data_IF_353579166103
#
_entry.id   IF_353579166103
#
_cell.length_a   1.000
_cell.length_b   1.000
_cell.length_c   1.000
_cell.angle_alpha   90.00
_cell.angle_beta   90.00
_cell.angle_gamma   90.00
#
_symmetry.space_group_name_H-M   'P 1'
#
loop_
_entity.id
_entity.type
_entity.pdbx_description
1 polymer ?
#
# COMPACT_ATOMS: atom_id res chain seq x y z
N UNK A 1 -25.23 10.56 -7.15
CA UNK A 1 -24.37 9.97 -6.21
C UNK A 1 -23.34 8.94 -6.60
N UNK A 2 -22.37 9.22 -6.39
CA UNK A 2 -20.82 8.53 -6.50
C UNK A 2 -20.85 7.28 -5.39
N UNK A 3 -20.69 5.72 -6.01
CA UNK A 3 -21.22 4.46 -5.38
C UNK A 3 -19.85 4.45 -4.45
N UNK A 4 -20.31 4.37 -3.60
CA UNK A 4 -18.22 4.01 -2.62
C UNK A 4 -17.70 2.81 -2.94
N UNK A 5 -16.51 2.75 -3.15
CA UNK A 5 -15.60 1.60 -3.59
C UNK A 5 -15.82 0.38 -2.42
N UNK A 6 -16.10 -0.65 -3.57
CA UNK A 6 -17.03 -2.14 -2.65
C UNK A 6 -15.65 -3.23 -2.11
N UNK A 7 -14.53 -2.87 -3.17
CA UNK A 7 -13.25 -3.46 -2.73
C UNK A 7 -12.35 -2.39 -2.60
N UNK A 8 -11.27 -2.67 -1.70
CA UNK A 8 -10.13 -2.12 -2.26
C UNK A 8 -8.32 -3.07 -1.73
N UNK A 9 -7.54 -2.85 -2.64
CA UNK A 9 -6.14 -3.43 -2.31
C UNK A 9 -5.04 -1.85 -2.51
N UNK A 10 -4.32 -2.00 -1.72
CA UNK A 10 -2.86 -1.17 -2.02
C UNK A 10 -1.92 -2.51 -2.54
N UNK A 11 -1.05 -1.42 -3.39
CA UNK A 11 0.02 -2.20 -4.23
C UNK A 11 1.41 -0.98 -4.08
N UNK A 12 2.26 -1.90 -3.15
CA UNK A 12 3.56 -1.36 -2.82
C UNK A 12 4.26 -1.67 -4.59
N UNK A 13 5.12 -0.21 -4.58
CA UNK A 13 6.09 -0.35 -5.95
C UNK A 13 7.46 0.01 -5.06
N UNK A 14 9.00 -1.08 -5.54
CA UNK A 14 9.56 -0.58 -5.03
C UNK A 14 10.72 0.36 -5.96
N UNK A 15 10.94 1.51 -6.21
CA UNK A 15 11.98 2.38 -7.14
C UNK A 15 13.62 2.63 -6.48
N UNK A 16 13.92 2.20 -5.81
CA UNK A 16 14.91 2.63 -5.13
C UNK A 16 16.46 2.20 -5.41
N UNK A 17 16.28 1.53 -6.51
CA UNK A 17 17.38 1.14 -7.72
C UNK A 17 18.12 0.26 -7.01
N UNK A 18 17.86 -0.53 -5.90
CA UNK A 18 18.21 -1.71 -5.42
C UNK A 18 17.40 -2.54 -4.90
N UNK A 19 17.53 -4.26 -4.78
CA UNK A 19 16.86 -5.50 -4.47
C UNK A 19 16.16 -5.05 -3.05
N UNK A 20 15.36 -5.45 -2.39
CA UNK A 20 14.59 -5.50 -0.99
C UNK A 20 14.39 -6.83 -0.56
N UNK A 21 15.16 -7.43 -0.05
CA UNK A 21 15.50 -8.61 0.86
C UNK A 21 14.84 -9.03 1.99
N UNK A 22 14.04 -9.78 2.40
CA UNK A 22 13.22 -10.42 3.62
C UNK A 22 14.02 -10.65 4.68
N UNK A 23 15.13 -11.94 3.94
CA UNK A 23 15.95 -12.58 4.72
C UNK A 23 16.77 -11.51 5.04
N UNK A 24 17.34 -10.66 4.98
CA UNK A 24 18.56 -9.31 5.12
C UNK A 24 17.90 -8.19 5.58
N UNK A 25 16.43 -8.50 6.27
CA UNK A 25 16.16 -7.39 6.99
C UNK A 25 15.04 -6.56 6.33
N UNK A 26 14.84 -6.69 5.66
CA UNK A 26 13.90 -5.25 4.52
C UNK A 26 12.63 -5.72 5.32
N UNK A 27 11.69 -4.67 5.01
CA UNK A 27 10.16 -5.26 5.49
C UNK A 27 8.95 -3.92 5.21
N UNK A 28 8.23 -4.51 4.57
CA UNK A 28 7.59 -3.02 3.83
C UNK A 28 6.08 -3.41 5.27
N UNK A 29 5.21 -1.90 5.61
CA UNK A 29 4.46 -2.23 6.91
C UNK A 29 3.65 -1.51 5.94
N UNK A 30 2.00 -1.92 6.01
CA UNK A 30 0.90 -0.92 5.60
C UNK A 30 -0.33 -1.49 6.45
N UNK A 31 -0.19 0.22 6.92
CA UNK A 31 -1.61 -0.18 8.44
C UNK A 31 -2.73 0.99 7.73
N UNK A 32 -4.03 0.59 7.51
CA UNK A 32 -4.45 1.40 7.32
C UNK A 32 -6.11 1.54 8.73
N UNK A 33 -6.95 2.81 8.79
CA UNK A 33 -8.17 2.51 9.63
C UNK A 33 -9.11 3.02 8.75
N UNK A 34 -10.43 2.74 7.96
CA UNK A 34 -11.42 2.89 7.33
C UNK A 34 -11.86 3.68 8.21
N UNK A 35 -12.92 4.68 7.95
CA UNK A 35 -13.88 6.17 8.50
C UNK A 35 -15.02 5.99 7.80
N UNK A 36 -15.86 6.78 8.28
CA UNK A 36 -17.31 6.91 8.18
C UNK A 36 -17.62 8.12 8.67
N UNK A 37 -18.26 9.21 8.03
CA UNK A 37 -19.39 10.03 8.92
C UNK A 37 -20.91 9.21 8.91
N UNK A 38 -20.89 9.28 10.36
CA UNK A 38 -22.56 8.64 11.21
C UNK A 38 -23.21 9.59 11.73
N UNK A 39 -24.01 10.34 11.33
CA UNK A 39 -24.98 11.25 11.94
C UNK A 39 -24.28 12.24 12.72
N UNK A 40 -23.52 12.70 11.38
CA UNK A 40 -22.39 13.72 11.80
C UNK A 40 -20.89 13.82 12.38
N UNK A 41 -21.20 12.27 13.36
CA UNK A 41 -19.87 11.78 13.55
C UNK A 41 -18.79 11.08 13.22
N UNK A 42 -17.37 11.30 13.11
CA UNK A 42 -16.68 10.68 12.34
C UNK A 42 -16.21 9.37 13.60
N UNK A 43 -16.25 7.91 12.79
CA UNK A 43 -16.25 6.86 12.90
C UNK A 43 -15.52 6.25 12.08
N UNK A 44 -14.40 5.71 13.11
CA UNK A 44 -13.08 4.72 12.86
C UNK A 44 -13.53 3.36 12.96
N UNK A 45 -13.05 2.33 11.62
CA UNK A 45 -12.78 1.25 11.75
C UNK A 45 -11.91 0.36 12.72
N UNK A 46 -11.79 -0.68 12.63
CA UNK A 46 -10.58 -1.50 13.31
C UNK A 46 -9.10 -1.08 12.05
N UNK A 47 -8.22 -1.08 13.05
CA UNK A 47 -6.98 -1.07 12.07
C UNK A 47 -6.57 -2.08 11.21
N UNK A 48 -6.71 -2.34 10.39
CA UNK A 48 -5.98 -3.50 8.75
C UNK A 48 -4.83 -3.20 8.86
N UNK A 49 -4.31 -4.27 8.82
CA UNK A 49 -2.55 -4.63 8.46
C UNK A 49 -2.73 -5.73 7.73
N UNK A 50 -1.96 -4.55 6.41
CA UNK A 50 -2.29 -5.51 5.41
C UNK A 50 -0.94 -6.23 4.62
N UNK A 51 -0.91 -7.46 4.47
CA UNK A 51 -0.28 -8.53 3.77
C UNK A 51 0.56 -8.48 2.33
N UNK A 52 1.68 -7.88 2.29
CA UNK A 52 1.76 -8.05 0.74
C UNK A 52 2.54 -9.44 0.16
N UNK A 53 2.39 -10.49 0.86
CA UNK A 53 3.25 -11.30 0.45
C UNK A 53 4.98 -11.12 0.48
N UNK A 54 5.41 -10.70 1.33
CA UNK A 54 6.99 -10.24 1.17
C UNK A 54 7.26 -11.07 2.63
N UNK A 55 7.52 -12.21 2.45
CA UNK A 55 7.88 -12.63 3.68
C UNK A 55 9.49 -13.86 3.43
N UNK A 56 9.39 -14.57 4.51
CA UNK A 56 10.95 -15.23 4.54
C UNK A 56 11.50 -15.83 2.87
N UNK A 57 12.61 -15.48 2.60
CA UNK A 57 12.75 -16.56 1.16
C UNK A 57 12.60 -15.19 -0.18
N UNK A 58 11.72 -14.36 0.35
CA UNK A 58 11.20 -13.49 -0.73
C UNK A 58 12.04 -11.80 -0.87
N UNK A 59 12.53 -11.68 -2.44
CA UNK A 59 12.70 -10.51 -2.57
C UNK A 59 12.19 -9.98 -3.29
N UNK A 60 11.95 -8.65 -3.14
CA UNK A 60 11.57 -7.51 -4.31
C UNK A 60 12.48 -6.65 -5.21
N UNK A 61 13.07 -7.29 -6.23
CA UNK A 61 13.70 -6.41 -6.93
C UNK A 61 13.29 -5.02 -7.48
N UNK A 62 13.87 -3.85 -7.88
CA UNK A 62 13.84 -2.77 -7.96
C UNK A 62 13.26 -2.64 -9.09
N UNK A 63 12.14 -1.64 -9.46
CA UNK A 63 11.35 -1.73 -10.66
C UNK A 63 10.08 -2.45 -10.28
N UNK A 64 9.65 -3.53 -9.39
CA UNK A 64 9.08 -4.70 -9.25
C UNK A 64 7.91 -4.12 -7.96
N UNK A 65 6.70 -4.39 -7.83
CA UNK A 65 5.62 -4.26 -7.45
C UNK A 65 4.98 -5.81 -6.56
N UNK A 66 4.56 -5.30 -5.51
CA UNK A 66 3.59 -6.29 -4.67
C UNK A 66 2.15 -5.77 -4.48
N UNK A 67 1.08 -6.50 -4.64
CA UNK A 67 -0.33 -6.45 -4.19
C UNK A 67 -0.19 -7.18 -2.34
N UNK A 68 -1.28 -6.40 -1.77
CA UNK A 68 -1.84 -6.59 -0.69
C UNK A 68 -3.25 -7.23 -0.59
N UNK A 69 -2.89 -7.65 0.68
CA UNK A 69 -4.87 -8.34 1.03
C UNK A 69 -5.73 -7.17 0.69
N UNK A 70 -6.30 -7.72 0.18
CA UNK A 70 -7.79 -7.23 -0.26
C UNK A 70 -8.84 -6.82 1.18
N UNK A 71 -9.48 -5.58 1.19
CA UNK A 71 -10.30 -5.18 1.82
C UNK A 71 -11.71 -5.35 1.28
N UNK A 72 -12.71 -5.69 2.39
CA UNK A 72 -14.16 -5.29 1.78
C UNK A 72 -14.80 -4.54 2.57
N UNK A 73 -14.94 -3.91 1.76
CA UNK A 73 -16.58 -2.80 2.29
C UNK A 73 -17.78 -3.15 1.13
N UNK A 74 -17.91 -4.25 0.84
CA UNK A 74 -19.68 -4.82 0.06
C UNK A 74 -20.70 -4.06 0.68
N UNK A 75 -20.47 -3.92 2.46
CA UNK A 75 -21.42 -2.57 2.94
C UNK A 75 -21.50 -1.64 2.87
N UNK A 76 -20.73 -1.26 1.89
CA UNK A 76 -21.04 0.56 1.39
C UNK A 76 -20.81 1.71 2.49
N UNK A 77 -20.49 1.59 3.66
CA UNK A 77 -19.99 2.48 4.94
C UNK A 77 -19.07 3.18 4.78
N UNK A 78 -17.98 2.84 4.74
CA UNK A 78 -16.99 3.38 4.66
C UNK A 78 -16.43 4.62 3.28
N UNK A 79 -15.84 5.70 4.04
CA UNK A 79 -15.53 6.95 2.92
C UNK A 79 -14.54 7.06 2.85
N UNK A 80 -13.68 6.67 3.44
CA UNK A 80 -12.19 6.62 3.13
C UNK A 80 -10.94 5.75 4.29
N UNK A 81 -9.90 6.38 4.35
CA UNK A 81 -9.27 5.37 4.55
C UNK A 81 -7.80 6.35 5.41
N UNK A 82 -7.52 6.43 6.44
CA UNK A 82 -6.36 6.87 6.93
C UNK A 82 -5.12 5.81 7.49
N UNK A 83 -4.19 6.17 7.00
CA UNK A 83 -3.03 4.48 7.27
C UNK A 83 -1.76 5.06 7.57
N UNK A 84 -0.50 4.65 8.06
CA UNK A 84 1.11 5.00 7.85
C UNK A 84 1.60 3.50 7.00
N UNK A 85 2.50 3.56 6.17
CA UNK A 85 2.72 3.10 5.45
C UNK A 85 4.37 2.96 5.54
N UNK A 86 5.14 2.04 6.34
CA UNK A 86 6.39 2.17 6.54
C UNK A 86 7.37 1.02 5.86
N UNK A 87 8.97 1.46 5.82
CA UNK A 87 9.31 0.29 4.73
C UNK A 87 11.42 0.66 5.76
N UNK A 88 11.44 -0.67 5.85
CA UNK A 88 12.68 -0.98 6.03
C UNK A 88 13.47 -1.81 4.79
N UNK A 89 14.57 -0.70 4.18
CA UNK A 89 15.36 -1.50 3.73
C UNK A 89 17.23 -1.33 3.99
N UNK A 90 16.88 -3.07 3.67
CA UNK A 90 18.56 -3.48 3.78
C UNK A 90 19.62 -3.28 3.33
N UNK A 91 19.60 -2.93 2.01
CA UNK A 91 20.85 -2.45 1.50
C UNK A 91 21.22 -1.10 1.98
N UNK A 92 22.77 -0.89 2.01
CA UNK A 92 23.22 0.54 2.36
C UNK A 92 23.52 0.86 1.19
N UNK A 93 23.37 2.26 0.77
CA UNK A 93 23.44 2.83 -0.59
C UNK A 93 21.89 3.45 -0.98
N UNK A 94 20.73 2.13 -0.99
CA UNK A 94 19.64 2.27 -1.36
C UNK A 94 18.91 3.89 -1.67
N UNK A 95 18.51 4.42 -2.80
CA UNK A 95 18.08 5.49 -3.09
C UNK A 95 17.54 5.56 -4.38
N UNK A 96 15.80 6.32 -3.58
CA UNK A 96 14.93 6.71 -4.71
C UNK A 96 14.36 6.39 -3.69
N UNK A 97 12.44 5.99 -4.52
CA UNK A 97 11.27 5.92 -3.37
C UNK A 97 10.73 4.42 -3.78
N UNK A 98 10.14 4.24 -2.64
CA UNK A 98 8.91 3.48 -2.50
C UNK A 98 7.45 4.31 -2.32
N UNK A 99 6.82 3.54 -3.23
CA UNK A 99 5.26 3.96 -3.65
C UNK A 99 4.85 3.09 -3.02
N UNK A 100 3.31 3.36 -2.43
CA UNK A 100 1.92 2.97 -2.15
C UNK A 100 0.92 3.87 -2.93
N UNK A 101 -0.09 2.43 -3.89
CA UNK A 101 -1.37 3.21 -4.38
C UNK A 101 -1.92 2.07 -4.07
N UNK A 102 -3.47 2.81 -4.39
CA UNK A 102 -4.55 2.03 -3.90
C UNK A 102 -5.09 1.74 -5.19
N UNK A 103 -5.69 0.31 -5.44
CA UNK A 103 -6.49 0.08 -6.51
C UNK A 103 -7.97 -0.42 -5.50
N UNK A 104 -9.05 -0.09 -6.62
CA UNK A 104 -10.54 -0.19 -5.72
C UNK A 104 -11.19 -0.90 -6.98
N UNK A 105 -12.19 -1.59 -6.68
CA UNK A 105 -13.36 -2.15 -7.59
C UNK A 105 -14.46 -2.67 -6.54
N UNK A 106 -15.17 -2.48 -7.87
CA UNK A 106 -17.00 -2.92 -7.24
C UNK A 106 -16.95 -4.41 -6.83
N UNK A 107 -15.96 -5.31 -7.25
CA UNK A 107 -16.14 -6.87 -7.13
C UNK A 107 -14.67 -7.43 -6.51
N UNK A 108 -14.75 -8.28 -5.95
CA UNK A 108 -13.15 -9.50 -5.72
C UNK A 108 -13.04 -10.04 -7.10
N UNK A 109 -13.63 -9.87 -8.07
CA UNK A 109 -13.24 -10.64 -9.10
C UNK A 109 -12.84 -10.04 -10.32
N UNK A 110 -12.93 -8.65 -10.38
CA UNK A 110 -12.45 -7.76 -11.70
C UNK A 110 -11.91 -6.76 -10.86
N UNK A 111 -10.62 -6.61 -11.25
CA UNK A 111 -9.57 -5.56 -10.89
C UNK A 111 -8.82 -4.62 -12.09
N UNK A 112 -8.80 -3.23 -11.85
CA UNK A 112 -7.96 -3.00 -13.05
C UNK A 112 -6.88 -3.40 -13.49
N UNK A 113 -5.90 -3.63 -12.91
CA UNK A 113 -4.60 -4.42 -12.70
C UNK A 113 -4.84 -5.94 -13.10
N UNK A 114 -6.05 -6.62 -13.58
CA UNK A 114 -6.21 -7.72 -14.39
C UNK A 114 -6.79 -7.07 -15.92
N UNK A 115 -5.97 -6.30 -16.44
CA UNK A 115 -5.94 -5.44 -17.25
C UNK A 115 -5.04 -5.84 -18.28
N UNK A 116 -4.86 -6.30 -19.57
CA UNK A 116 -3.41 -6.77 -20.55
C UNK A 116 -2.61 -6.04 -20.72
N UNK A 117 -2.99 -4.52 -20.29
CA UNK A 117 -2.23 -3.28 -20.65
C UNK A 117 -1.63 -2.42 -19.16
N UNK A 118 -2.03 -2.65 -18.45
CA UNK A 118 -1.96 -2.34 -16.93
C UNK A 118 -0.52 -1.97 -16.28
N UNK A 119 -0.48 -0.66 -16.11
CA UNK A 119 0.80 0.02 -15.30
C UNK A 119 0.33 0.15 -14.16
N UNK A 120 1.11 0.07 -12.79
CA UNK A 120 0.76 0.38 -11.82
C UNK A 120 0.27 2.00 -11.66
N UNK A 121 1.38 2.44 -12.01
CA UNK A 121 0.86 4.34 -12.71
C UNK A 121 -0.32 4.62 -13.07
N UNK A 122 -1.22 3.97 -13.34
CA UNK A 122 -2.44 4.13 -13.92
C UNK A 122 -3.55 3.67 -12.53
N UNK A 123 -2.86 3.34 -10.99
CA UNK A 123 -3.74 3.37 -9.84
C UNK A 123 -3.33 4.96 -9.02
N UNK A 124 -4.22 5.10 -8.41
CA UNK A 124 -3.85 6.30 -7.91
C UNK A 124 -2.64 6.01 -6.31
N UNK A 125 -2.11 6.91 -6.41
CA UNK A 125 -0.88 6.93 -5.24
C UNK A 125 -1.38 7.29 -4.43
N UNK A 126 -1.15 6.70 -3.11
CA UNK A 126 -2.06 7.29 -1.74
C UNK A 126 -0.26 7.61 -0.92
N UNK A 127 0.78 7.25 -1.32
CA UNK A 127 1.66 7.95 -0.85
C UNK A 127 2.95 7.63 -1.25
N UNK A 128 4.33 8.28 -1.19
CA UNK A 128 5.35 8.39 -1.61
C UNK A 128 6.33 8.64 -0.31
N UNK A 129 7.23 7.50 -0.12
CA UNK A 129 8.21 7.37 0.96
C UNK A 129 9.77 7.67 -0.05
N UNK A 130 10.56 8.75 0.38
CA UNK A 130 11.88 8.72 -0.36
C UNK A 130 12.68 8.05 0.36
N UNK A 131 13.64 7.03 0.25
CA UNK A 131 14.26 6.33 0.73
C UNK A 131 15.91 6.97 0.29
N UNK A 132 16.47 6.88 1.17
CA UNK A 132 18.21 7.34 1.25
C UNK A 132 19.06 7.15 2.26
N UNK A 133 19.02 5.52 2.35
CA UNK A 133 20.16 4.57 3.12
C UNK A 133 21.21 5.45 3.09
N UNK A 134 21.71 6.00 4.07
CA UNK A 134 23.17 6.39 4.20
C UNK A 134 24.04 4.75 5.14
N UNK A 135 23.33 3.95 5.63
CA UNK A 135 23.11 2.78 6.60
C UNK A 135 22.02 2.07 6.35
N UNK A 136 22.08 0.59 6.76
CA UNK A 136 21.80 -0.69 6.44
C UNK A 136 20.66 -0.19 7.38
N UNK A 137 19.26 -1.31 6.77
CA UNK A 137 18.32 -1.40 8.22
C UNK A 137 17.42 -0.03 8.42
N UNK A 138 17.14 0.92 8.00
CA UNK A 138 16.62 1.78 8.61
C UNK A 138 15.12 1.89 8.22
N UNK A 139 14.33 1.81 9.01
CA UNK A 139 12.96 1.95 8.72
C UNK A 139 12.92 3.42 8.72
N UNK A 140 11.78 3.94 7.50
CA UNK A 140 10.99 5.25 7.23
C UNK A 140 9.50 5.01 7.52
N UNK A 141 8.84 5.75 7.60
CA UNK A 141 7.12 5.95 7.70
C UNK A 141 6.49 7.24 7.11
N UNK A 142 5.40 7.72 6.50
CA UNK A 142 4.69 8.03 6.23
C UNK A 142 3.08 7.76 6.69
N UNK A 143 2.58 9.34 7.33
CA UNK A 143 0.96 9.23 7.05
C UNK A 143 0.27 9.21 5.89
N UNK A 144 -0.85 8.88 5.33
CA UNK A 144 -1.45 8.90 4.41
C UNK A 144 -2.88 8.58 4.66
N UNK A 145 -3.45 9.84 3.69
CA UNK A 145 -5.37 9.58 3.98
C UNK A 145 -5.85 9.58 2.22
N UNK A 146 -7.07 9.01 2.46
CA UNK A 146 -7.41 8.54 0.61
C UNK A 146 -9.10 8.78 1.18
N UNK A 147 -9.79 9.37 0.05
CA UNK A 147 -11.32 9.11 0.30
C UNK A 147 -12.20 8.01 -0.92
N UNK A 148 -12.64 7.11 -0.60
CA UNK A 148 -12.90 5.73 -1.47
C UNK A 148 -14.36 6.39 -2.63
#
# INVERSE_FOLDING_TARGET
MKSLAKFWRYHFKNDTGAPMDYDLGARIAIRSMPWKIASGDLNYGTVVTHNTQFTAGETVAAGSSRIASVVDNSSGVYQGVNGTFEITHDQGGASGTCSLFIEISDNDGNWPSASDDFDIDDLQRVSLLPIANTGEDKSRSVNFKFYL
#
